data_IF_861808446222
#
_entry.id   IF_861808446222
#
_cell.length_a   1.000
_cell.length_b   1.000
_cell.length_c   1.000
_cell.angle_alpha   90.00
_cell.angle_beta   90.00
_cell.angle_gamma   90.00
#
_symmetry.space_group_name_H-M   'P 1'
#
loop_
_entity.id
_entity.type
_entity.pdbx_description
1 polymer ?
#
# COMPACT_ATOMS: atom_id res chain seq x y z
N UNK A 1 -0.34 -11.43 -11.66
CA UNK A 1 1.36 -10.54 -11.93
C UNK A 1 2.67 -10.64 -10.94
N UNK A 2 3.44 -10.71 -11.25
CA UNK A 2 4.33 -10.79 -10.18
C UNK A 2 4.73 -9.12 -9.85
N UNK A 3 5.73 -9.82 -8.48
CA UNK A 3 6.01 -8.66 -7.86
C UNK A 3 7.01 -7.56 -8.90
N UNK A 4 8.19 -8.11 -10.00
CA UNK A 4 8.33 -7.51 -11.03
C UNK A 4 7.69 -6.45 -11.81
N UNK A 5 6.93 -7.10 -11.98
CA UNK A 5 5.83 -5.84 -12.86
C UNK A 5 4.98 -5.09 -11.77
N UNK A 6 4.49 -5.54 -10.60
CA UNK A 6 3.89 -4.49 -9.32
C UNK A 6 5.16 -3.37 -9.67
N UNK A 7 6.31 -3.94 -9.50
CA UNK A 7 7.25 -2.54 -9.26
C UNK A 7 7.96 -1.72 -10.02
N UNK A 8 7.79 -2.14 -11.35
CA UNK A 8 7.58 -1.36 -12.47
C UNK A 8 7.21 -0.63 -12.81
N UNK A 9 5.84 -0.92 -12.62
CA UNK A 9 4.41 -0.24 -12.49
C UNK A 9 4.41 1.21 -11.82
N UNK A 10 4.86 1.07 -10.38
CA UNK A 10 5.52 1.77 -9.60
C UNK A 10 6.28 2.45 -9.32
N UNK A 11 7.96 2.14 -10.23
CA UNK A 11 8.80 2.62 -9.91
C UNK A 11 8.68 4.04 -10.70
N UNK A 12 7.66 4.82 -11.63
CA UNK A 12 8.36 5.56 -12.62
C UNK A 12 7.04 7.36 -11.56
N UNK A 13 6.69 6.54 -10.60
CA UNK A 13 5.56 6.78 -10.21
C UNK A 13 6.56 8.07 -8.92
N UNK A 14 5.98 9.28 -9.69
CA UNK A 14 6.72 10.58 -8.66
C UNK A 14 8.41 10.56 -8.79
N UNK A 15 8.87 9.90 -9.64
CA UNK A 15 10.75 9.84 -9.59
C UNK A 15 10.92 10.90 -10.40
N UNK A 16 12.01 11.82 -9.95
CA UNK A 16 12.94 12.87 -10.15
C UNK A 16 13.11 12.84 -11.18
N UNK A 17 13.44 13.10 -12.29
CA UNK A 17 14.98 13.29 -13.06
C UNK A 17 15.78 13.42 -12.91
N UNK A 18 16.00 14.76 -12.09
CA UNK A 18 17.24 15.07 -11.70
C UNK A 18 17.96 14.68 -10.55
N UNK A 19 17.50 14.24 -9.65
CA UNK A 19 18.04 13.39 -8.50
C UNK A 19 17.56 11.80 -8.69
N UNK A 20 16.56 11.42 -9.36
CA UNK A 20 16.65 9.42 -8.66
C UNK A 20 15.68 9.52 -7.87
N UNK A 21 15.11 10.30 -6.65
CA UNK A 21 14.68 10.39 -5.52
C UNK A 21 13.53 10.17 -6.00
N UNK A 22 12.63 9.95 -5.21
CA UNK A 22 10.85 10.37 -5.13
C UNK A 22 10.26 11.24 -4.39
N UNK A 23 9.28 11.94 -5.24
CA UNK A 23 8.66 13.56 -4.80
C UNK A 23 6.81 12.74 -4.25
N UNK A 24 6.85 12.10 -3.64
CA UNK A 24 5.29 11.36 -3.62
C UNK A 24 5.04 12.12 -2.01
N UNK A 25 4.59 13.42 -2.46
CA UNK A 25 4.14 13.91 -0.89
C UNK A 25 2.95 13.91 -0.83
N UNK A 26 2.29 13.60 0.40
CA UNK A 26 0.93 13.40 0.45
C UNK A 26 -0.09 14.31 0.06
N UNK A 27 -1.16 13.32 -0.47
CA UNK A 27 -2.02 14.22 -1.43
C UNK A 27 -1.84 15.46 -2.42
N UNK A 28 -0.40 15.28 -2.63
CA UNK A 28 0.25 15.21 -3.71
C UNK A 28 -0.21 14.82 -5.71
N UNK A 29 0.05 15.40 -6.68
CA UNK A 29 -0.33 14.54 -7.63
C UNK A 29 0.23 13.01 -7.85
N UNK A 30 1.41 13.32 -7.29
CA UNK A 30 2.07 11.22 -7.51
C UNK A 30 1.82 11.07 -6.30
N UNK A 31 1.67 11.14 -5.33
CA UNK A 31 0.52 10.33 -4.24
C UNK A 31 -0.74 9.93 -4.67
N UNK A 32 -1.37 10.47 -5.65
CA UNK A 32 -2.38 10.30 -6.13
C UNK A 32 -2.60 9.09 -7.00
N UNK A 33 -1.57 9.36 -7.94
CA UNK A 33 -1.42 8.45 -8.88
C UNK A 33 -0.71 7.27 -8.03
N UNK A 34 0.00 7.26 -7.00
CA UNK A 34 0.61 5.96 -6.37
C UNK A 34 -0.74 5.26 -5.84
N UNK A 35 -1.47 5.89 -5.30
CA UNK A 35 -3.20 5.32 -4.95
C UNK A 35 -4.29 4.70 -5.50
N UNK A 36 -4.21 5.66 -6.92
CA UNK A 36 -4.82 4.65 -8.04
C UNK A 36 -4.11 4.01 -8.03
N UNK A 37 -2.81 3.31 -8.94
CA UNK A 37 -2.36 2.62 -8.89
C UNK A 37 -2.41 1.35 -7.99
N UNK A 38 -2.48 1.76 -6.28
CA UNK A 38 -2.55 0.54 -5.27
C UNK A 38 -4.20 -0.15 -5.70
N UNK A 39 -5.13 0.78 -5.92
CA UNK A 39 -6.66 0.41 -6.10
C UNK A 39 -6.48 0.02 -6.81
N UNK A 40 -6.05 -0.23 -8.22
CA UNK A 40 -6.28 -0.93 -9.25
C UNK A 40 -5.56 -2.32 -9.54
N UNK A 41 -4.52 -2.52 -9.15
CA UNK A 41 -3.96 -3.70 -8.43
C UNK A 41 -4.91 -4.57 -7.52
N UNK A 42 -4.86 -3.96 -6.26
CA UNK A 42 -5.99 -4.14 -5.55
C UNK A 42 -7.67 -5.19 -6.46
N UNK A 43 -7.71 -4.03 -6.86
CA UNK A 43 -8.66 -4.37 -7.84
C UNK A 43 -8.81 -5.63 -9.22
N UNK A 44 -7.72 -6.25 -9.45
CA UNK A 44 -7.31 -7.00 -10.06
C UNK A 44 -6.99 -8.17 -9.34
N UNK A 45 -7.05 -7.82 -8.20
CA UNK A 45 -7.18 -9.20 -7.33
C UNK A 45 -8.33 -9.89 -6.55
N UNK A 46 -9.46 -9.14 -7.16
CA UNK A 46 -10.38 -9.51 -6.29
C UNK A 46 -10.64 -9.29 -4.91
N UNK A 47 -9.79 -7.66 -4.49
CA UNK A 47 -9.69 -7.27 -3.22
C UNK A 47 -10.50 -6.27 -2.85
N UNK A 48 -11.51 -6.35 -1.93
CA UNK A 48 -12.26 -5.08 -1.72
C UNK A 48 -11.54 -3.74 -1.42
N UNK A 49 -11.28 -2.11 -1.76
CA UNK A 49 -10.81 -1.42 -1.49
C UNK A 49 -11.89 -0.41 -0.98
N UNK A 50 -11.63 -0.32 0.50
CA UNK A 50 -11.81 0.97 1.53
C UNK A 50 -11.09 2.23 1.68
N UNK A 51 -11.26 2.99 1.77
CA UNK A 51 -10.75 4.40 2.46
C UNK A 51 -11.53 4.56 3.89
N UNK A 52 -10.27 4.89 4.77
CA UNK A 52 -11.45 5.43 5.91
C UNK A 52 -11.21 6.17 6.33
N UNK A 53 -11.67 7.25 7.61
CA UNK A 53 -11.55 8.70 7.84
C UNK A 53 -10.26 9.30 8.08
N UNK A 54 -9.07 8.61 7.60
CA UNK A 54 -7.94 9.07 7.75
C UNK A 54 -7.31 9.21 7.14
N UNK A 55 -7.50 8.83 5.66
CA UNK A 55 -7.72 8.53 4.20
C UNK A 55 -6.59 7.11 3.74
N UNK A 56 -6.38 6.06 4.66
CA UNK A 56 -5.54 4.99 4.36
C UNK A 56 -6.73 4.49 3.66
N UNK A 57 -5.40 3.72 2.74
CA UNK A 57 -6.46 2.54 1.78
C UNK A 57 -5.96 1.24 2.57
N UNK A 58 -7.35 0.80 2.32
CA UNK A 58 -7.76 -0.56 2.81
C UNK A 58 -8.06 -1.77 1.43
N UNK A 59 -7.10 -2.88 1.44
CA UNK A 59 -7.37 -3.68 0.46
C UNK A 59 -8.02 -5.18 1.35
N UNK A 60 -9.16 -5.37 1.05
CA UNK A 60 -9.48 -6.90 1.85
C UNK A 60 -9.34 -8.10 1.23
N UNK A 61 -9.19 -8.95 1.70
CA UNK A 61 -9.55 -10.32 1.06
C UNK A 61 -10.46 -11.05 2.15
N UNK A 62 -11.64 -11.27 1.35
CA UNK A 62 -12.96 -11.26 2.27
C UNK A 62 -14.00 -9.87 3.01
N UNK A 63 -14.97 -10.73 3.85
CA UNK A 63 -15.25 -9.35 3.91
C UNK A 63 -14.73 -8.60 5.13
N UNK A 64 -14.86 -7.18 5.26
CA UNK A 64 -14.50 -6.22 6.28
C UNK A 64 -14.74 -6.75 8.14
N UNK A 65 -14.05 -6.33 8.44
CA UNK A 65 -14.68 -6.76 10.16
C UNK A 65 -13.88 -6.68 10.97
N UNK A 66 -13.84 -6.99 12.52
CA UNK A 66 -13.36 -7.03 13.80
C UNK A 66 -12.33 -8.54 12.98
N UNK A 67 -11.54 -8.97 14.29
CA UNK A 67 -11.04 -9.57 14.04
C UNK A 67 -9.40 -9.81 13.02
N UNK A 68 -9.37 -9.04 11.76
CA UNK A 68 -8.80 -9.22 10.65
C UNK A 68 -7.10 -9.37 11.07
N UNK A 69 -6.31 -9.86 10.08
CA UNK A 69 -5.08 -10.05 10.37
C UNK A 69 -4.93 -9.05 9.46
N UNK A 70 -3.99 -7.89 9.74
CA UNK A 70 -3.80 -6.85 9.09
C UNK A 70 -2.18 -6.67 8.84
N UNK A 71 -1.95 -5.83 8.11
CA UNK A 71 -0.08 -5.87 7.07
C UNK A 71 -0.43 -4.31 6.41
N UNK A 72 1.04 -4.02 6.49
CA UNK A 72 0.57 -3.00 5.20
C UNK A 72 1.97 -1.75 5.63
N UNK A 73 2.04 -0.97 4.35
CA UNK A 73 3.60 0.01 4.85
C UNK A 73 2.72 1.86 4.03
N UNK A 74 3.08 2.34 3.15
CA UNK A 74 3.01 3.67 3.02
C UNK A 74 3.74 3.21 1.52
N UNK A 75 2.73 4.96 0.69
CA UNK A 75 3.37 5.12 -0.85
C UNK A 75 4.16 6.36 -0.87
N UNK A 76 3.51 7.31 -0.02
CA UNK A 76 3.80 8.73 0.22
C UNK A 76 5.57 8.48 0.39
N UNK A 77 5.97 10.01 0.43
CA UNK A 77 8.01 9.71 0.63
C UNK A 77 8.15 11.28 1.26
N UNK A 78 9.24 11.30 1.82
CA UNK A 78 10.25 12.81 2.12
C UNK A 78 10.54 13.35 0.80
N UNK A 79 10.81 14.44 0.69
CA UNK A 79 11.79 15.25 -0.63
C UNK A 79 12.91 13.97 -0.58
N UNK A 80 13.00 14.02 -2.22
CA UNK A 80 14.27 13.05 -2.39
C UNK A 80 14.11 11.62 -1.88
N UNK A 81 13.04 11.23 -1.32
CA UNK A 81 12.68 9.73 -0.68
C UNK A 81 13.27 8.50 -1.45
N UNK A 82 13.95 7.52 -0.84
CA UNK A 82 14.71 5.98 -1.55
C UNK A 82 13.43 5.15 -1.87
N UNK A 83 13.53 4.43 -2.92
CA UNK A 83 12.69 4.07 -4.16
C UNK A 83 12.33 2.93 -2.81
N UNK A 84 12.92 2.43 -2.18
CA UNK A 84 12.39 1.11 -1.37
C UNK A 84 11.36 1.42 -0.09
N UNK A 85 11.29 3.30 0.12
CA UNK A 85 11.01 3.42 2.01
C UNK A 85 9.12 3.70 1.54
N UNK A 86 8.95 2.52 1.96
CA UNK A 86 7.56 2.24 1.89
C UNK A 86 6.57 1.57 0.25
N UNK A 87 7.25 1.51 -0.60
CA UNK A 87 6.71 1.16 -1.39
C UNK A 87 6.70 -0.58 -1.67
N UNK A 88 7.68 -0.61 -1.26
CA UNK A 88 8.67 -2.24 -1.20
C UNK A 88 7.52 -3.16 -0.55
N UNK A 89 6.82 -2.55 0.86
CA UNK A 89 6.30 -3.71 1.65
C UNK A 89 4.89 -3.40 1.04
N UNK A 90 4.31 -2.05 0.44
CA UNK A 90 2.93 -2.32 -0.47
C UNK A 90 2.94 -3.29 -1.79
N UNK A 91 4.44 -3.09 -1.89
CA UNK A 91 4.40 -4.11 -3.68
C UNK A 91 4.44 -5.67 -3.18
N UNK A 92 5.16 -5.59 -2.07
CA UNK A 92 5.61 -7.25 -1.68
C UNK A 92 4.29 -7.84 -0.76
N UNK A 93 3.23 -7.11 -0.26
CA UNK A 93 2.00 -7.20 0.25
C UNK A 93 1.04 -7.89 -0.50
N UNK A 94 0.81 -7.16 -1.89
CA UNK A 94 0.30 -7.35 -3.34
C UNK A 94 0.60 -8.83 -4.05
N UNK A 95 1.66 -8.84 -4.18
CA UNK A 95 2.63 -10.01 -4.72
C UNK A 95 2.16 -11.21 -3.60
N UNK A 96 2.29 -10.73 -2.40
CA UNK A 96 2.20 -12.07 -1.52
C UNK A 96 0.71 -12.84 -1.44
N UNK A 97 -0.66 -11.70 -1.93
CA UNK A 97 -1.66 -12.38 -2.51
C UNK A 97 -2.00 -13.26 -3.52
N UNK A 98 -0.96 -12.62 -4.53
CA UNK A 98 -0.76 -13.89 -5.83
C UNK A 98 -0.22 -14.83 -5.56
N UNK A 99 0.65 -15.37 -4.75
CA UNK A 99 1.53 -16.24 -4.08
C UNK A 99 1.25 -17.18 -3.88
N UNK A 100 -0.20 -16.56 -2.66
CA UNK A 100 -0.76 -17.21 -1.71
C UNK A 100 -2.05 -18.15 -2.30
N UNK A 101 -2.85 -17.28 -3.54
CA UNK A 101 -3.55 -18.17 -4.70
C UNK A 101 -3.18 -19.03 -5.44
N UNK A 102 -2.32 -18.89 -5.70
CA UNK A 102 -1.09 -19.27 -6.63
C UNK A 102 -1.01 -21.12 -6.12
N UNK A 103 -1.03 -21.21 -4.47
CA UNK A 103 -0.39 -22.09 -3.43
C UNK A 103 -1.97 -22.75 -3.26
N UNK A 104 -3.39 -22.40 -3.59
CA UNK A 104 -4.71 -22.70 -3.56
C UNK A 104 -4.87 -22.30 -2.12
N UNK A 105 -4.12 -21.65 -1.12
CA UNK A 105 -5.12 -20.58 -0.12
C UNK A 105 -5.75 -19.79 -0.25
N UNK A 106 -6.65 -20.34 1.09
CA UNK A 106 -8.06 -19.08 1.11
C UNK A 106 -7.89 -18.96 2.79
N UNK A 107 -8.02 -17.79 3.08
CA UNK A 107 -7.98 -17.50 4.33
C UNK A 107 -8.91 -17.70 5.10
N UNK A 108 -9.02 -18.36 6.44
CA UNK A 108 -9.93 -18.69 7.56
C UNK A 108 -10.66 -17.89 8.10
N UNK A 109 -10.33 -16.64 8.12
CA UNK A 109 -10.52 -15.23 8.46
C UNK A 109 -10.38 -14.01 7.52
N UNK A 110 -10.68 -12.81 8.72
CA UNK A 110 -10.45 -11.72 6.98
C UNK A 110 -8.84 -11.33 7.50
N UNK A 111 -8.18 -10.84 6.19
CA UNK A 111 -7.14 -10.52 5.39
C UNK A 111 -7.17 -9.11 4.92
N UNK A 112 -6.59 -8.22 5.31
CA UNK A 112 -6.61 -6.88 4.84
C UNK A 112 -4.82 -6.12 5.00
N UNK A 113 -4.85 -5.41 3.81
CA UNK A 113 -3.87 -4.70 3.52
C UNK A 113 -3.93 -3.00 3.37
N UNK A 114 -2.94 -2.38 4.08
CA UNK A 114 -3.27 -1.05 5.11
C UNK A 114 -2.50 -0.47 4.00
N UNK A 115 -2.88 0.63 3.22
CA UNK A 115 -1.43 1.64 2.48
C UNK A 115 -1.89 2.90 3.17
N UNK A 116 -1.37 3.43 3.74
CA UNK A 116 -1.10 4.59 4.67
C UNK A 116 -0.78 5.70 4.46
N UNK A 117 -1.82 6.94 4.35
CA UNK A 117 -1.68 8.02 3.57
C UNK A 117 -0.32 9.12 4.23
N UNK A 118 0.17 8.75 5.53
CA UNK A 118 0.69 9.99 6.56
C UNK A 118 1.69 8.81 7.02
N UNK A 119 2.96 9.33 6.78
CA UNK A 119 4.10 9.59 7.60
C UNK A 119 3.53 10.82 8.62
N UNK A 120 3.70 10.28 9.77
CA UNK A 120 4.15 11.02 11.21
C UNK A 120 5.28 11.94 11.34
N UNK A 121 5.09 13.06 11.29
CA UNK A 121 5.90 13.91 11.73
C UNK A 121 6.78 13.34 12.68
N UNK A 122 8.18 13.49 12.74
CA UNK A 122 8.81 13.00 13.54
C UNK A 122 8.33 13.58 15.34
N UNK A 123 8.18 12.73 16.14
CA UNK A 123 7.80 13.67 17.89
C UNK A 123 6.44 12.82 18.09
N UNK A 124 5.69 12.55 17.64
CA UNK A 124 4.62 11.77 18.15
C UNK A 124 4.29 9.93 18.30
N UNK A 125 4.29 9.71 19.56
CA UNK A 125 4.80 8.46 19.60
C UNK A 125 3.72 7.10 18.64
N UNK A 126 4.17 5.91 18.56
CA UNK A 126 3.76 5.05 17.46
C UNK A 126 1.93 4.95 17.44
N UNK A 127 1.29 4.76 16.47
CA UNK A 127 -0.02 4.68 16.53
C UNK A 127 -0.41 3.26 16.63
N UNK A 128 -1.13 3.30 18.00
CA UNK A 128 -2.05 2.07 18.30
C UNK A 128 -2.75 1.67 17.09
N UNK A 129 -2.46 0.89 16.12
CA UNK A 129 -3.24 0.10 15.03
C UNK A 129 -4.49 0.06 16.18
N UNK A 130 -5.19 0.92 15.43
CA UNK A 130 -6.85 0.47 16.16
C UNK A 130 -7.26 0.05 15.53
N UNK A 131 -7.37 -1.88 16.00
CA UNK A 131 -8.06 -2.26 15.93
C UNK A 131 -9.93 -2.17 16.07
N UNK A 132 -10.53 -1.75 15.02
CA UNK A 132 -11.75 -1.37 14.80
C UNK A 132 -12.52 -2.98 14.98
#
# INVERSE_FOLDING_TARGET
>A
MSFDQLWADLAPVGRSADSGGYHRHTWAGADTDARAWFTEAAAARDLDVRTDRNGNLWAWWGTPGPGAVATGSHLDSVPDGGAFDGPLGVASALAAVDELRARGFTPRGRWSWACSSRRRAAGSGCPAWAVA
#
